data_IF_775821924687
#
_entry.id   IF_775821924687
#
_cell.length_a   1.000
_cell.length_b   1.000
_cell.length_c   1.000
_cell.angle_alpha   90.00
_cell.angle_beta   90.00
_cell.angle_gamma   90.00
#
_symmetry.space_group_name_H-M   'P 1'
#
loop_
_entity.id
_entity.type
_entity.pdbx_description
1 polymer ?
#
# COMPACT_ATOMS: atom_id res chain seq x y z
N UNK A 1 14.28 18.26 1.26
CA UNK A 1 14.05 16.95 2.18
C UNK A 1 12.71 17.63 3.01
N UNK A 2 13.10 18.52 3.59
CA UNK A 2 11.92 18.81 4.75
C UNK A 2 10.76 19.51 4.15
N UNK A 3 10.78 20.29 2.51
CA UNK A 3 9.18 20.85 2.39
C UNK A 3 8.38 19.68 1.70
N UNK A 4 8.99 18.60 1.17
CA UNK A 4 7.99 17.28 0.62
C UNK A 4 7.82 16.33 1.73
N UNK A 5 8.78 16.72 2.87
CA UNK A 5 8.37 15.24 3.66
C UNK A 5 7.22 16.45 4.80
N UNK A 6 7.23 17.60 4.76
CA UNK A 6 6.24 18.66 5.45
C UNK A 6 4.93 18.23 4.46
N UNK A 7 5.01 18.41 3.75
CA UNK A 7 3.95 18.56 2.53
C UNK A 7 3.40 17.16 2.82
N UNK A 8 3.93 16.44 2.72
CA UNK A 8 3.52 14.64 3.22
C UNK A 8 2.87 14.86 4.27
N UNK A 9 3.15 15.13 5.11
CA UNK A 9 2.88 14.85 6.54
C UNK A 9 1.88 15.65 6.62
N UNK A 10 1.40 17.06 6.42
CA UNK A 10 -0.16 17.25 5.98
C UNK A 10 -1.01 16.63 5.50
N UNK A 11 -0.45 16.24 4.16
CA UNK A 11 -1.31 15.14 3.53
C UNK A 11 -1.95 14.35 4.34
N UNK A 12 -1.07 12.86 5.03
CA UNK A 12 -0.62 12.52 5.67
C UNK A 12 -1.99 12.64 6.52
N UNK A 13 -1.82 13.18 7.73
CA UNK A 13 -2.59 13.89 8.33
C UNK A 13 -4.30 13.71 7.75
N UNK A 14 -4.22 14.56 6.75
CA UNK A 14 -5.78 14.79 6.09
C UNK A 14 -5.81 13.26 5.67
N UNK A 15 -5.44 12.54 5.38
CA UNK A 15 -5.95 11.18 4.67
C UNK A 15 -6.23 10.18 6.01
N UNK A 16 -5.51 10.40 7.00
CA UNK A 16 -5.59 9.55 8.37
C UNK A 16 -7.25 9.78 8.85
N UNK A 17 -7.38 11.63 8.68
CA UNK A 17 -8.32 11.70 9.26
C UNK A 17 -10.04 11.49 9.00
N UNK A 18 -9.80 10.90 7.51
CA UNK A 18 -10.63 10.31 6.45
C UNK A 18 -10.86 8.68 6.81
N UNK A 19 -9.67 8.44 6.42
CA UNK A 19 -9.68 6.79 6.49
C UNK A 19 -9.96 6.05 7.97
N UNK A 20 -9.56 7.41 9.07
CA UNK A 20 -9.28 6.10 10.12
C UNK A 20 -10.07 7.65 11.78
N UNK A 21 -11.21 8.02 10.97
CA UNK A 21 -12.19 8.65 11.74
C UNK A 21 -12.42 7.66 13.07
N UNK A 22 -12.67 8.77 14.23
CA UNK A 22 -12.78 7.96 15.42
C UNK A 22 -13.01 6.61 15.51
N UNK A 23 -13.80 5.77 14.68
CA UNK A 23 -13.91 4.22 14.23
C UNK A 23 -13.16 3.73 13.36
N UNK A 24 -11.92 4.37 12.98
CA UNK A 24 -11.24 3.80 11.73
C UNK A 24 -12.07 2.97 10.72
N UNK A 25 -13.13 4.01 9.95
CA UNK A 25 -14.03 2.93 8.89
C UNK A 25 -13.57 3.36 8.11
N UNK A 26 -13.87 2.43 6.90
CA UNK A 26 -13.43 3.37 6.01
C UNK A 26 -14.41 2.77 4.71
N UNK A 27 -14.92 3.70 3.63
CA UNK A 27 -16.20 4.11 2.93
C UNK A 27 -15.61 4.29 1.71
N UNK A 28 -16.27 3.90 0.94
CA UNK A 28 -16.18 4.16 -0.78
C UNK A 28 -16.10 5.34 -0.99
N UNK A 29 -17.32 6.32 -0.35
CA UNK A 29 -17.01 7.88 -0.61
C UNK A 29 -15.81 8.14 -0.18
N UNK A 30 -15.35 7.68 0.99
CA UNK A 30 -13.59 8.46 0.95
C UNK A 30 -12.99 7.74 0.17
N UNK A 31 -12.85 6.40 -0.16
CA UNK A 31 -11.63 5.79 -1.24
C UNK A 31 -12.42 6.40 -2.62
N UNK A 32 -13.15 6.60 -2.92
CA UNK A 32 -12.86 7.44 -4.08
C UNK A 32 -12.69 8.86 -4.46
N UNK A 33 -12.12 9.18 -3.30
CA UNK A 33 -11.71 10.62 -3.18
C UNK A 33 -10.03 10.68 -3.29
N UNK A 34 -9.60 9.42 -3.21
CA UNK A 34 -7.95 9.02 -3.18
C UNK A 34 -7.25 9.43 -4.46
N UNK A 35 -6.68 10.00 -4.01
CA UNK A 35 -5.27 10.48 -5.65
C UNK A 35 -4.52 9.44 -5.76
N UNK A 36 -3.32 9.06 -6.82
CA UNK A 36 -2.65 7.95 -6.75
C UNK A 36 -1.17 8.85 -5.89
N UNK A 37 -1.48 9.80 -5.23
CA UNK A 37 -0.58 10.33 -4.27
C UNK A 37 -1.21 9.94 -2.78
N UNK A 38 -2.54 10.08 -2.77
CA UNK A 38 -3.02 9.71 -1.22
C UNK A 38 -2.31 7.98 -1.43
N UNK A 39 -2.96 7.47 -2.51
CA UNK A 39 -2.69 5.92 -1.86
C UNK A 39 -1.06 5.45 -1.88
N UNK A 40 -0.73 6.17 -2.43
CA UNK A 40 1.36 6.27 -2.05
C UNK A 40 1.54 6.34 -0.99
N UNK A 41 0.96 7.31 0.22
CA UNK A 41 0.49 7.97 1.13
C UNK A 41 0.59 6.85 2.24
N UNK A 42 -0.64 6.11 1.81
CA UNK A 42 -1.36 4.99 2.40
C UNK A 42 -0.47 3.89 2.42
N UNK A 43 0.22 3.45 1.79
CA UNK A 43 0.69 2.44 1.13
C UNK A 43 2.56 2.60 2.02
N UNK A 44 2.95 3.82 1.95
CA UNK A 44 4.35 4.05 2.79
C UNK A 44 4.05 4.23 4.26
N UNK A 45 2.83 4.63 4.55
CA UNK A 45 2.54 3.87 6.05
C UNK A 45 1.89 2.20 6.37
N UNK A 46 1.26 2.00 5.41
CA UNK A 46 0.55 0.83 5.65
C UNK A 46 0.89 -0.40 4.92
N UNK A 47 2.07 -0.08 4.09
CA UNK A 47 2.33 -1.30 3.28
C UNK A 47 3.33 -2.06 3.64
N UNK A 48 3.46 -3.18 2.53
CA UNK A 48 4.77 -3.86 2.69
C UNK A 48 4.94 -4.43 1.81
N UNK A 49 5.70 -5.05 1.12
CA UNK A 49 6.21 -5.85 -0.16
C UNK A 49 7.57 -6.55 0.19
N UNK A 50 7.12 -8.25 -0.17
CA UNK A 50 8.01 -8.94 0.03
C UNK A 50 8.52 -9.62 -1.26
N UNK A 51 9.46 -9.95 -1.77
CA UNK A 51 10.20 -9.96 -3.11
C UNK A 51 11.09 -11.31 -2.82
N UNK A 52 10.79 -12.32 -3.65
CA UNK A 52 11.13 -13.68 -3.87
C UNK A 52 11.89 -13.45 -4.92
N UNK A 53 13.45 -13.98 -4.51
CA UNK A 53 14.67 -13.68 -5.29
C UNK A 53 15.28 -15.28 -5.77
N UNK A 54 15.25 -15.44 -7.44
CA UNK A 54 15.36 -16.80 -8.14
C UNK A 54 16.29 -17.00 -7.70
N UNK A 55 17.42 -18.04 -7.11
CA UNK A 55 18.31 -18.71 -6.82
C UNK A 55 19.51 -18.63 -8.22
N UNK A 56 18.47 -19.37 -9.95
CA UNK A 56 18.87 -19.31 -10.75
C UNK A 56 19.53 -17.69 -11.43
N UNK A 57 18.94 -16.95 -11.44
CA UNK A 57 18.51 -15.60 -12.05
C UNK A 57 19.01 -14.31 -11.09
N UNK A 58 19.79 -14.89 -10.11
CA UNK A 58 19.57 -13.76 -8.71
C UNK A 58 18.62 -12.55 -9.00
N UNK A 59 17.28 -12.58 -9.50
CA UNK A 59 16.36 -11.74 -9.91
C UNK A 59 14.69 -11.74 -9.11
N UNK A 60 14.34 -11.11 -8.85
CA UNK A 60 13.36 -11.39 -8.18
C UNK A 60 12.22 -12.22 -9.28
N UNK A 61 12.01 -12.82 -8.56
CA UNK A 61 10.85 -13.80 -9.78
C UNK A 61 9.44 -13.56 -9.24
N UNK A 62 8.92 -13.05 -7.87
CA UNK A 62 7.32 -12.61 -7.25
C UNK A 62 7.73 -12.00 -6.75
N UNK A 63 6.72 -11.30 -6.27
CA UNK A 63 6.38 -9.91 -5.18
C UNK A 63 5.00 -10.31 -3.83
N UNK A 64 5.07 -10.31 -2.89
CA UNK A 64 3.78 -9.98 -2.39
C UNK A 64 4.00 -8.97 -1.58
N UNK A 65 2.68 -8.38 -2.49
CA UNK A 65 2.33 -6.66 -1.88
C UNK A 65 1.22 -6.84 -0.64
N UNK A 66 1.31 -6.28 0.11
CA UNK A 66 0.45 -6.03 1.38
C UNK A 66 0.32 -4.67 1.84
N UNK A 67 -1.26 -4.59 2.06
CA UNK A 67 -2.03 -3.56 2.39
C UNK A 67 -2.34 -4.08 3.69
N UNK A 68 -1.45 -3.48 5.10
CA UNK A 68 -2.45 -3.57 6.32
C UNK A 68 -3.50 -2.91 6.45
N UNK A 69 -4.54 -2.84 6.14
CA UNK A 69 -5.37 -2.09 6.33
C UNK A 69 -6.01 -2.49 7.95
N UNK A 70 -5.83 -3.66 8.61
CA UNK A 70 -6.46 -4.13 9.75
C UNK A 70 -8.00 -3.55 9.70
N UNK A 71 -8.38 -4.01 8.94
CA UNK A 71 -9.83 -3.41 9.23
C UNK A 71 -10.62 -5.05 9.37
N UNK A 72 -12.37 -4.65 9.20
CA UNK A 72 -13.58 -5.67 8.99
C UNK A 72 -13.43 -5.79 7.74
N UNK A 73 -13.93 -7.28 8.15
CA UNK A 73 -14.05 -7.93 6.38
C UNK A 73 -15.00 -7.13 5.24
N UNK A 74 -16.17 -6.62 5.96
CA UNK A 74 -16.70 -5.63 5.16
C UNK A 74 -16.07 -4.54 5.00
N UNK A 75 -15.34 -3.85 5.25
CA UNK A 75 -14.52 -2.85 5.07
C UNK A 75 -12.98 -3.23 3.82
N UNK A 76 -12.63 -4.46 4.43
CA UNK A 76 -11.49 -5.22 3.09
C UNK A 76 -12.24 -5.18 1.77
N UNK A 77 -13.82 -5.91 1.87
CA UNK A 77 -14.35 -5.63 -0.04
C UNK A 77 -14.50 -4.39 0.08
N UNK A 78 -14.78 -3.60 0.74
CA UNK A 78 -15.05 -2.47 0.32
C UNK A 78 -13.49 -1.34 -1.04
N UNK A 79 -12.27 -2.29 0.33
CA UNK A 79 -10.69 -1.24 -0.47
C UNK A 79 -11.14 -2.49 -1.80
N UNK A 80 -11.25 -3.46 -1.77
CA UNK A 80 -11.28 -4.65 -2.21
C UNK A 80 -11.77 -4.06 -3.90
N UNK A 81 -12.67 -4.13 -3.81
CA UNK A 81 -13.80 -3.15 -4.98
C UNK A 81 -13.36 -1.81 -5.66
N UNK A 82 -13.23 -0.92 -4.51
CA UNK A 82 -12.33 -0.08 -4.91
C UNK A 82 -11.28 0.24 -5.98
N UNK A 83 -10.22 -0.68 -5.67
CA UNK A 83 -8.70 -0.94 -6.62
C UNK A 83 -9.17 -2.20 -7.48
N UNK A 84 -10.17 -2.57 -7.59
CA UNK A 84 -10.67 -3.29 -9.03
C UNK A 84 -11.75 -2.80 -9.61
N UNK A 85 -12.45 -1.89 -9.37
CA UNK A 85 -13.26 -1.12 -10.51
C UNK A 85 -12.28 0.17 -10.89
N UNK A 86 -11.71 1.06 -10.24
CA UNK A 86 -10.96 2.06 -10.05
C UNK A 86 -10.01 2.06 -10.63
N UNK A 87 -9.09 0.90 -10.65
CA UNK A 87 -7.46 0.90 -11.12
C UNK A 87 -7.33 -0.69 -11.31
N UNK A 88 -8.14 -1.26 -11.56
CA UNK A 88 -8.17 -3.08 -12.25
C UNK A 88 -7.11 -3.55 -11.45
N UNK A 89 -6.58 -3.30 -10.16
CA UNK A 89 -5.46 -3.99 -9.05
C UNK A 89 -6.72 -5.11 -8.51
N UNK A 90 -6.48 -6.00 -8.62
CA UNK A 90 -7.14 -7.20 -7.61
C UNK A 90 -6.21 -7.71 -6.04
N UNK A 91 -6.62 -7.47 -4.95
CA UNK A 91 -6.44 -7.78 -3.93
C UNK A 91 -7.31 -8.89 -3.73
N UNK A 92 -6.36 -9.69 -2.67
CA UNK A 92 -6.79 -11.01 -1.79
C UNK A 92 -7.16 -10.36 -0.60
N UNK A 93 -8.18 -11.04 0.09
CA UNK A 93 -8.26 -10.69 1.45
C UNK A 93 -8.33 -11.78 2.60
N UNK A 94 -7.18 -11.54 3.54
CA UNK A 94 -6.89 -12.39 4.37
C UNK A 94 -7.19 -11.56 5.73
N UNK A 95 -7.95 -12.76 6.20
CA UNK A 95 -8.49 -12.76 7.93
C UNK A 95 -7.76 -12.95 9.05
N UNK A 96 -7.03 -12.24 9.80
CA UNK A 96 -6.32 -12.55 11.07
C UNK A 96 -7.38 -12.94 11.90
N UNK A 97 -6.53 -14.19 12.80
CA UNK A 97 -6.88 -14.58 13.85
C UNK A 97 -7.71 -13.48 14.65
N UNK A 98 -7.39 -12.17 14.51
CA UNK A 98 -7.73 -11.25 15.78
C UNK A 98 -8.73 -10.47 14.58
N UNK A 99 -9.38 -11.28 13.72
CA UNK A 99 -10.76 -10.86 13.10
C UNK A 99 -10.36 -9.31 11.78
N UNK A 100 -9.47 -9.34 12.16
CA UNK A 100 -8.81 -7.91 11.06
C UNK A 100 -8.11 -8.12 9.91
N UNK A 101 -8.51 -7.78 9.01
CA UNK A 101 -8.00 -8.15 7.83
C UNK A 101 -7.01 -7.17 7.07
N UNK A 102 -6.06 -7.99 5.99
CA UNK A 102 -5.59 -7.49 4.98
C UNK A 102 -5.63 -7.57 3.57
N UNK A 103 -4.94 -7.01 3.11
CA UNK A 103 -5.34 -6.83 1.39
C UNK A 103 -4.25 -7.49 1.23
N UNK A 104 -3.72 -8.16 0.26
CA UNK A 104 -2.71 -9.17 -0.74
C UNK A 104 -3.20 -8.93 -1.92
N UNK A 105 -1.98 -8.93 -2.76
CA UNK A 105 -1.60 -8.64 -4.28
C UNK A 105 -0.80 -9.35 -4.48
N UNK A 106 -1.10 -10.27 -5.60
CA UNK A 106 0.27 -11.32 -6.61
C UNK A 106 1.24 -10.19 -7.04
N UNK A 107 1.78 -10.96 -7.53
CA UNK A 107 2.90 -10.51 -8.23
C UNK A 107 2.47 -9.40 -9.96
N UNK A 108 1.14 -9.98 -10.30
CA UNK A 108 1.00 -9.24 -11.34
C UNK A 108 0.35 -7.55 -11.03
N UNK A 109 -1.02 -8.19 -10.08
CA UNK A 109 -1.42 -7.01 -9.69
C UNK A 109 -0.82 -6.25 -8.45
N UNK A 110 0.38 -6.60 -7.82
CA UNK A 110 1.62 -5.76 -7.13
C UNK A 110 2.40 -4.64 -8.12
N UNK A 111 2.84 -5.52 -9.23
CA UNK A 111 3.29 -4.65 -10.30
C UNK A 111 2.56 -3.41 -10.47
N UNK A 112 1.38 -3.73 -10.82
CA UNK A 112 -0.04 -2.52 -11.02
C UNK A 112 0.25 -1.38 -10.19
N UNK A 113 0.51 -2.15 -8.68
CA UNK A 113 0.22 -1.02 -7.73
C UNK A 113 1.21 -0.43 -7.78
N UNK A 114 2.52 -1.52 -7.25
CA UNK A 114 3.53 -0.10 -7.42
C UNK A 114 3.82 0.44 -8.71
N UNK A 115 3.39 0.60 -10.11
CA UNK A 115 3.38 1.52 -10.99
C UNK A 115 2.63 2.45 -10.68
N UNK A 116 1.29 2.42 -9.66
CA UNK A 116 0.42 3.81 -9.29
C UNK A 116 1.18 4.27 -8.78
N UNK A 117 1.95 3.87 -7.65
CA UNK A 117 2.18 4.76 -6.82
C UNK A 117 3.99 5.12 -6.84
N UNK A 118 4.47 4.45 -7.59
CA UNK A 118 5.84 4.09 -7.74
C UNK A 118 6.30 6.22 -8.37
N UNK A 119 5.64 7.04 -8.69
CA UNK A 119 6.05 8.75 -9.09
C UNK A 119 5.47 9.29 -7.36
N UNK A 120 5.35 8.31 -6.81
CA UNK A 120 4.76 9.56 -5.63
C UNK A 120 5.54 9.10 -4.23
N UNK A 121 6.53 8.08 -4.51
CA UNK A 121 7.14 7.41 -3.43
C UNK A 121 7.92 8.39 -2.51
N UNK A 122 8.42 8.42 -1.90
CA UNK A 122 9.84 9.52 -1.32
C UNK A 122 10.67 8.34 -0.74
N UNK A 123 12.10 8.87 -1.47
CA UNK A 123 12.98 8.47 -1.36
C UNK A 123 13.57 7.14 -0.48
N UNK A 124 13.30 7.62 0.79
CA UNK A 124 13.79 6.45 2.39
C UNK A 124 12.49 6.10 1.71
N UNK A 125 11.37 5.59 1.41
CA UNK A 125 10.60 4.37 1.62
C UNK A 125 10.31 3.80 0.13
N UNK A 126 11.38 4.22 -0.94
CA UNK A 126 11.19 3.35 -1.77
C UNK A 126 11.60 1.83 -1.65
N UNK A 127 12.22 1.26 -0.81
CA UNK A 127 12.92 0.00 -0.67
C UNK A 127 11.76 -0.68 -0.29
N UNK A 128 10.28 -0.05 -0.34
CA UNK A 128 8.79 -0.78 -0.02
C UNK A 128 7.86 -1.08 -1.57
N UNK A 129 8.67 -0.69 -3.08
CA UNK A 129 8.41 -1.35 -4.08
C UNK A 129 9.71 -1.69 -4.72
N UNK A 130 10.94 -1.33 -4.43
CA UNK A 130 11.82 -1.42 -4.74
C UNK A 130 13.07 -2.31 -4.33
N UNK A 131 13.19 -3.37 -4.56
CA UNK A 131 14.15 -4.33 -3.45
C UNK A 131 15.70 -3.80 -3.87
N UNK A 132 15.96 -3.18 -5.43
CA UNK A 132 17.33 -2.85 -5.32
C UNK A 132 17.34 -1.24 -4.92
N UNK A 133 16.96 -0.73 -4.14
CA UNK A 133 16.76 0.65 -3.74
C UNK A 133 17.69 0.64 -2.33
N UNK A 134 18.32 1.83 -2.69
CA UNK A 134 19.32 1.46 -1.79
C UNK A 134 19.09 2.36 -0.32
N UNK A 135 17.94 3.36 -0.19
CA UNK A 135 17.42 3.32 1.39
C UNK A 135 16.35 2.05 1.65
N UNK A 136 16.65 1.09 1.28
CA UNK A 136 16.19 -0.06 2.13
C UNK A 136 17.06 -0.71 2.70
N UNK A 137 18.22 -0.12 3.04
CA UNK A 137 19.28 -1.38 3.57
C UNK A 137 19.04 -1.05 5.13
N UNK A 138 18.38 -1.70 5.59
CA UNK A 138 18.32 -1.23 6.66
C UNK A 138 19.01 -1.92 7.78
N UNK A 139 19.64 -1.57 7.92
CA UNK A 139 20.93 -1.97 8.72
C UNK A 139 20.53 -2.76 9.41
N UNK A 140 20.94 -3.28 9.43
CA UNK A 140 20.91 -4.58 9.98
C UNK A 140 21.30 -4.89 10.79
#
# INVERSE_FOLDING_TARGET
>A
KSAMIMAGNKYFKIIKRWLYKPEKTYSRFVLNRLTPLGIAIWYMDDGGCKFRISKKTNKVSSIQLSLYAYCSYNEAVLIQEYFQEVHNIFFQIYERKDKKCVLCANTANGNKFIELVRPYMIPSMMYKIDINSKSAKPLI
#
